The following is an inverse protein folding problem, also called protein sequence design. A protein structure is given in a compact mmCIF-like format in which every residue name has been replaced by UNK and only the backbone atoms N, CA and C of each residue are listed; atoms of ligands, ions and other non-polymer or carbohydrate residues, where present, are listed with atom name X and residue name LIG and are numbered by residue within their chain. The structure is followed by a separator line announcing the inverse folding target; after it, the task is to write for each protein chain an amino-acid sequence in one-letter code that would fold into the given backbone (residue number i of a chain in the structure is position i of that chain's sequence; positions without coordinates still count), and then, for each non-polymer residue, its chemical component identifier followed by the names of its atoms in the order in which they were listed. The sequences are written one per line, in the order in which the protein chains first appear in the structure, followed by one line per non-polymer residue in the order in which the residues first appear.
data_IF_684331801315
#
_entry.id   IF_684331801315
#
_cell.length_a   1.000
_cell.length_b   1.000
_cell.length_c   1.000
_cell.angle_alpha   90.00
_cell.angle_beta   90.00
_cell.angle_gamma   90.00
#
_symmetry.space_group_name_H-M   'P 1'
#
loop_
_entity.id
_entity.type
_entity.pdbx_description
1 polymer ?
#
# COMPACT_ATOMS: atom_id res chain seq x y z
N UNK A 1 13.02 1.29 3.58
CA UNK A 1 11.62 0.68 3.24
C UNK A 1 10.23 1.30 3.74
N UNK A 2 9.46 1.71 2.71
CA UNK A 2 7.73 1.92 3.42
C UNK A 2 7.21 0.66 3.22
N UNK A 3 6.05 0.97 3.69
CA UNK A 3 5.16 -0.40 3.58
C UNK A 3 4.44 -0.72 2.15
N UNK A 4 4.60 0.59 1.07
CA UNK A 4 3.71 0.88 0.03
C UNK A 4 5.12 0.05 -1.12
N UNK A 5 5.80 0.47 -1.07
CA UNK A 5 7.49 -0.57 -1.57
C UNK A 5 7.56 -1.89 -1.08
N UNK A 6 7.68 -2.26 0.16
CA UNK A 6 7.35 -3.60 0.62
C UNK A 6 6.43 -4.53 0.09
N UNK A 7 4.94 -3.78 -0.38
CA UNK A 7 3.94 -4.81 -0.49
C UNK A 7 4.48 -4.81 -2.11
N UNK A 8 4.52 -3.80 -2.82
CA UNK A 8 4.88 -4.37 -4.24
C UNK A 8 5.56 -4.52 -4.43
N UNK A 9 7.01 -4.60 -3.87
CA UNK A 9 7.89 -5.83 -4.46
C UNK A 9 7.71 -6.98 -4.08
N UNK A 10 7.33 -7.40 -2.72
CA UNK A 10 6.60 -9.06 -2.89
C UNK A 10 5.29 -9.20 -3.73
N UNK A 11 4.20 -8.54 -3.76
CA UNK A 11 3.32 -8.74 -4.91
C UNK A 11 4.11 -8.84 -6.12
N UNK A 12 5.37 -8.24 -6.70
CA UNK A 12 5.91 -8.69 -8.29
C UNK A 12 6.36 -9.61 -8.40
N UNK A 13 7.25 -10.23 -6.80
CA UNK A 13 8.08 -11.45 -6.76
C UNK A 13 7.02 -12.64 -6.90
N UNK A 14 5.68 -12.39 -6.03
CA UNK A 14 4.68 -13.84 -6.36
C UNK A 14 4.07 -13.64 -7.29
N UNK A 15 3.79 -12.12 -8.33
CA UNK A 15 3.08 -12.49 -9.48
C UNK A 15 4.02 -13.00 -10.26
N UNK A 16 5.54 -12.92 -10.60
CA UNK A 16 6.03 -13.72 -11.49
C UNK A 16 6.23 -14.98 -10.91
N UNK A 17 6.22 -16.00 -10.47
CA UNK A 17 6.48 -16.92 -9.31
C UNK A 17 4.87 -17.35 -9.87
N UNK A 18 3.42 -16.81 -10.05
CA UNK A 18 2.00 -17.16 -10.62
C UNK A 18 2.22 -17.52 -12.12
N UNK A 19 2.62 -16.54 -12.80
CA UNK A 19 2.67 -16.34 -14.06
C UNK A 19 3.57 -18.05 -14.27
N UNK A 20 4.87 -17.62 -13.77
CA UNK A 20 5.30 -19.35 -14.31
C UNK A 20 4.72 -20.83 -13.86
N UNK A 21 3.53 -20.66 -13.14
CA UNK A 21 2.81 -21.37 -12.65
C UNK A 21 3.46 -22.35 -11.60
N UNK A 22 4.39 -22.09 -10.49
CA UNK A 22 4.56 -22.06 -9.56
C UNK A 22 3.79 -21.02 -8.54
N UNK A 23 3.98 -22.33 -7.15
CA UNK A 23 3.51 -21.80 -6.16
C UNK A 23 3.91 -20.74 -5.54
N UNK A 24 3.02 -19.38 -4.69
CA UNK A 24 3.92 -18.70 -3.47
C UNK A 24 4.76 -19.39 -2.87
N UNK A 25 6.02 -18.55 -2.89
CA UNK A 25 6.67 -19.30 -1.70
C UNK A 25 6.95 -19.00 -0.44
N UNK A 26 6.50 -17.80 -0.46
CA UNK A 26 6.10 -17.29 1.01
C UNK A 26 4.42 -17.09 1.39
N UNK A 27 4.16 -16.58 2.35
CA UNK A 27 2.97 -16.48 2.41
C UNK A 27 1.26 -17.77 2.57
N UNK A 28 0.64 -17.37 3.16
CA UNK A 28 -0.75 -18.38 3.40
C UNK A 28 -1.89 -18.48 2.33
N UNK A 29 -1.88 -19.26 1.47
CA UNK A 29 -2.82 -19.10 0.70
C UNK A 29 -3.64 -20.88 0.66
N UNK A 30 -5.28 -20.75 -0.34
CA UNK A 30 -5.64 -22.16 -0.41
C UNK A 30 -5.23 -22.37 -1.57
N UNK A 31 -4.54 -23.54 -1.54
CA UNK A 31 -3.58 -24.58 -2.78
C UNK A 31 -4.84 -25.21 -3.43
N UNK A 32 -6.13 -25.22 -3.15
CA UNK A 32 -7.04 -25.91 -3.98
C UNK A 32 -7.73 -24.72 -4.93
N UNK A 33 -7.57 -23.56 -4.32
CA UNK A 33 -7.57 -22.45 -5.45
C UNK A 33 -6.55 -22.19 -6.48
N UNK A 34 -5.37 -22.10 -6.06
CA UNK A 34 -4.40 -22.10 -6.15
C UNK A 34 -4.28 -23.21 -7.47
N UNK A 35 -4.60 -24.23 -7.83
CA UNK A 35 -4.59 -25.19 -8.45
C UNK A 35 -6.09 -25.57 -9.34
N UNK A 36 -7.34 -24.54 -9.02
CA UNK A 36 -7.93 -24.31 -9.76
C UNK A 36 -7.98 -22.52 -11.04
N UNK A 37 -7.25 -21.87 -9.75
CA UNK A 37 -6.85 -20.75 -10.97
C UNK A 37 -5.41 -20.51 -11.57
N UNK A 38 -4.67 -21.70 -11.33
CA UNK A 38 -3.90 -22.08 -12.53
C UNK A 38 -4.41 -22.98 -13.90
N UNK A 39 -5.51 -23.27 -13.87
CA UNK A 39 -5.99 -23.94 -14.82
C UNK A 39 -6.78 -23.08 -15.65
N UNK A 40 -6.70 -22.00 -15.04
CA UNK A 40 -7.73 -20.70 -16.04
C UNK A 40 -6.85 -19.85 -17.13
N UNK A 41 -5.24 -19.32 -17.17
CA UNK A 41 -4.92 -19.19 -17.25
C UNK A 41 -3.49 -17.96 -16.97
N UNK A 42 -3.56 -16.25 -16.95
CA UNK A 42 -2.21 -16.23 -16.46
C UNK A 42 -2.80 -15.02 -14.92
N UNK A 43 -2.26 -14.70 -14.49
CA UNK A 43 -2.56 -13.86 -13.03
C UNK A 43 -2.68 -12.75 -13.77
N UNK A 44 -3.66 -11.88 -13.23
CA UNK A 44 -3.23 -10.39 -13.35
C UNK A 44 -3.79 -9.96 -12.09
N UNK A 45 -2.90 -8.57 -12.19
CA UNK A 45 -3.00 -7.90 -10.37
C UNK A 45 -3.92 -7.70 -9.41
N UNK A 46 -4.18 -8.05 -9.08
CA UNK A 46 -5.61 -7.56 -8.06
C UNK A 46 -5.41 -6.33 -7.12
N UNK A 47 -6.22 -6.49 -5.87
CA UNK A 47 -5.86 -5.38 -4.95
C UNK A 47 -5.08 -5.23 -4.00
N UNK A 48 -4.29 -4.93 -3.19
CA UNK A 48 -3.62 -5.03 -1.94
C UNK A 48 -4.38 -4.81 -0.95
N UNK A 49 -4.78 -5.25 0.53
CA UNK A 49 -5.63 -4.79 1.48
C UNK A 49 -4.50 -5.19 2.40
N UNK A 50 -4.61 -4.12 3.67
CA UNK A 50 -3.90 -4.00 4.87
C UNK A 50 -4.80 -4.90 5.71
N UNK A 51 -4.24 -5.23 7.10
CA UNK A 51 -4.87 -5.53 7.99
C UNK A 51 -3.36 -5.04 9.21
N UNK A 52 -3.81 -5.03 10.49
CA UNK A 52 -2.81 -4.00 11.41
C UNK A 52 -1.38 -5.52 11.59
N UNK A 53 -1.92 -6.58 11.12
CA UNK A 53 -0.66 -7.64 11.36
C UNK A 53 -0.96 -8.60 9.84
N UNK A 54 -1.09 -7.96 9.08
CA UNK A 54 -1.37 -8.61 7.64
C UNK A 54 -1.24 -7.76 5.84
N UNK A 55 -0.49 -8.25 5.19
CA UNK A 55 -1.16 -7.60 3.75
C UNK A 55 -1.16 -8.83 3.10
N UNK A 56 -2.83 -8.24 2.47
CA UNK A 56 -3.25 -9.66 1.57
C UNK A 56 -3.09 -8.78 0.12
N UNK A 57 -2.64 -9.84 -0.62
CA UNK A 57 -2.37 -9.95 -2.00
C UNK A 57 -3.32 -10.29 -2.65
N UNK A 58 -4.16 -9.78 -3.79
CA UNK A 58 -4.73 -10.28 -4.94
C UNK A 58 -4.24 -10.77 -5.74
N UNK A 59 -4.52 -11.87 -6.78
CA UNK A 59 -4.06 -12.00 -7.97
C UNK A 59 -5.72 -12.88 -8.71
N UNK A 60 -5.86 -12.02 -9.68
CA UNK A 60 -6.64 -12.24 -10.52
C UNK A 60 -6.63 -13.13 -11.53
N UNK A 61 -7.45 -14.60 -11.73
CA UNK A 61 -7.32 -15.32 -12.63
C UNK A 61 -8.92 -15.00 -13.64
N UNK A 62 -8.86 -14.45 -14.84
CA UNK A 62 -9.74 -13.79 -15.83
C UNK A 62 -10.14 -15.41 -16.73
N UNK A 63 -11.24 -15.81 -16.03
CA UNK A 63 -12.17 -16.56 -16.77
C UNK A 63 -12.88 -16.17 -18.06
N UNK A 64 -12.64 -16.38 -19.46
CA UNK A 64 -13.63 -15.82 -20.66
C UNK A 64 -15.05 -16.60 -20.51
N UNK A 65 -15.03 -17.75 -20.21
CA UNK A 65 -16.39 -18.69 -20.03
C UNK A 65 -17.14 -18.65 -18.52
N UNK A 66 -16.52 -17.92 -17.75
CA UNK A 66 -16.62 -18.51 -16.64
C UNK A 66 -16.34 -17.17 -15.26
N UNK A 67 -16.47 -17.80 -14.14
CA UNK A 67 -16.54 -16.69 -13.02
C UNK A 67 -14.56 -16.53 -12.70
N UNK A 68 -13.82 -15.09 -12.60
CA UNK A 68 -12.75 -15.15 -12.14
C UNK A 68 -12.30 -15.75 -11.20
N UNK A 69 -10.96 -16.52 -10.86
CA UNK A 69 -10.83 -16.44 -9.91
C UNK A 69 -9.78 -15.87 -9.04
N UNK A 70 -10.12 -15.46 -7.84
CA UNK A 70 -9.32 -14.50 -7.06
C UNK A 70 -8.42 -15.29 -5.98
N UNK A 71 -7.15 -15.27 -6.29
CA UNK A 71 -6.26 -16.14 -5.50
C UNK A 71 -5.74 -14.87 -4.55
N UNK A 72 -6.08 -15.00 -3.02
CA UNK A 72 -5.65 -14.68 -2.11
C UNK A 72 -4.47 -15.18 -1.27
N UNK A 73 -2.89 -14.35 -1.40
CA UNK A 73 -2.19 -14.96 -0.68
C UNK A 73 -1.25 -13.76 0.47
N UNK A 74 -1.50 -13.96 1.83
CA UNK A 74 -1.84 -13.53 3.05
C UNK A 74 -0.42 -13.61 3.65
N UNK A 75 0.50 -12.62 3.35
CA UNK A 75 2.06 -12.31 3.92
C UNK A 75 1.92 -11.81 5.45
N UNK A 76 2.34 -12.11 6.72
CA UNK A 76 3.27 -11.84 7.25
C UNK A 76 4.17 -10.21 7.60
N UNK A 77 3.32 -9.27 7.96
CA UNK A 77 4.75 -7.86 7.78
C UNK A 77 5.60 -7.95 9.03
N UNK A 78 6.72 -7.41 8.46
CA UNK A 78 8.09 -7.46 9.62
C UNK A 78 7.91 -6.76 10.52
N UNK A 79 6.94 -5.87 10.72
CA UNK A 79 6.18 -5.28 11.73
C UNK A 79 4.95 -4.61 11.87
N UNK A 80 3.83 -4.05 13.03
CA UNK A 80 2.65 -3.52 12.55
C UNK A 80 2.54 -2.49 11.70
N UNK A 81 1.16 -3.02 11.21
CA UNK A 81 1.39 -1.56 10.26
C UNK A 81 0.02 -0.92 10.53
N UNK A 82 -0.07 0.51 10.40
CA UNK A 82 -0.79 1.29 11.40
C UNK A 82 -1.43 2.42 10.02
N UNK A 83 -2.75 3.00 10.21
CA UNK A 83 -2.99 3.58 9.29
C UNK A 83 -2.87 5.35 10.15
N UNK A 84 -2.32 5.83 8.86
CA UNK A 84 -1.88 7.53 9.51
C UNK A 84 -3.12 8.37 9.21
N UNK A 85 -4.31 9.05 9.59
CA UNK A 85 -5.48 9.49 9.31
C UNK A 85 -5.12 10.93 8.85
N UNK A 86 -5.89 11.78 7.77
CA UNK A 86 -5.54 12.89 7.37
C UNK A 86 -5.51 13.73 8.80
N UNK A 87 -4.88 14.64 9.50
CA UNK A 87 -5.66 15.29 10.35
C UNK A 87 -6.54 16.56 10.03
N UNK A 88 -7.33 16.95 10.78
CA UNK A 88 -8.89 17.93 10.52
C UNK A 88 -8.08 18.93 10.44
N UNK A 89 -7.29 19.87 10.79
CA UNK A 89 -6.67 20.98 10.32
C UNK A 89 -5.85 21.13 9.15
N UNK A 90 -5.40 19.99 7.78
CA UNK A 90 -5.58 19.93 6.56
C UNK A 90 -6.45 20.73 6.13
N UNK A 91 -5.94 21.62 5.23
CA UNK A 91 -7.28 22.17 4.43
C UNK A 91 -6.88 21.65 3.27
N UNK A 92 -7.63 21.23 2.35
CA UNK A 92 -8.11 19.94 1.58
C UNK A 92 -8.63 21.08 0.37
N UNK A 93 -7.19 21.57 -0.50
CA UNK A 93 -7.29 21.66 -1.78
C UNK A 93 -7.02 20.79 -2.88
N UNK A 94 -7.67 19.48 -2.42
CA UNK A 94 -7.14 18.13 -3.20
C UNK A 94 -8.40 17.94 -4.34
N UNK A 95 -8.03 18.54 -5.53
CA UNK A 95 -8.80 18.36 -7.11
C UNK A 95 -8.58 16.94 -6.87
N UNK A 96 -9.77 15.87 -6.92
CA UNK A 96 -9.58 14.47 -7.39
C UNK A 96 -9.43 13.56 -5.52
N UNK A 97 -10.67 13.17 -5.03
CA UNK A 97 -11.24 11.79 -3.93
C UNK A 97 -10.68 12.37 -2.60
N UNK A 98 -11.49 12.17 -2.04
CA UNK A 98 -11.71 11.91 -0.41
C UNK A 98 -10.87 11.00 0.01
N UNK A 99 -9.40 11.50 0.66
CA UNK A 99 -8.01 10.88 1.17
C UNK A 99 -8.37 10.86 2.25
N UNK A 100 -8.37 10.11 3.03
CA UNK A 100 -9.00 9.70 4.68
C UNK A 100 -7.92 9.94 5.71
N UNK A 101 -6.68 9.21 4.40
CA UNK A 101 -5.54 8.94 5.05
C UNK A 101 -4.32 7.81 4.41
N UNK A 102 -3.34 7.42 5.09
CA UNK A 102 -2.81 6.32 4.43
C UNK A 102 -2.08 5.05 5.27
N UNK A 103 -1.29 4.06 5.09
CA UNK A 103 -1.11 2.92 5.44
C UNK A 103 0.56 3.04 5.38
N UNK A 104 1.04 2.62 6.37
CA UNK A 104 2.42 2.62 6.96
C UNK A 104 3.12 1.51 8.06
N UNK A 105 4.16 1.18 7.60
CA UNK A 105 4.53 0.49 9.39
C UNK A 105 4.91 1.36 10.62
N UNK A 106 5.37 0.85 11.20
CA UNK A 106 4.95 1.69 12.59
C UNK A 106 6.01 2.26 12.60
N UNK A 107 7.45 1.89 12.70
CA UNK A 107 8.60 2.65 12.72
C UNK A 107 8.17 4.04 11.56
N UNK A 108 7.81 3.67 10.64
CA UNK A 108 7.76 4.55 9.44
C UNK A 108 6.99 5.87 9.93
N UNK A 109 5.79 5.46 10.18
CA UNK A 109 4.77 6.08 10.93
C UNK A 109 5.38 6.80 12.14
N UNK A 110 5.83 6.22 12.96
CA UNK A 110 6.83 7.44 13.82
C UNK A 110 7.93 7.78 13.42
N UNK A 111 8.37 7.51 13.02
CA UNK A 111 9.33 8.65 11.97
C UNK A 111 8.73 10.18 11.67
N UNK A 112 7.65 9.74 10.56
CA UNK A 112 6.99 10.96 9.63
C UNK A 112 6.20 11.78 11.14
N UNK A 113 5.59 11.04 12.12
CA UNK A 113 5.36 11.88 13.11
C UNK A 113 6.60 13.03 13.82
N UNK A 114 7.86 12.45 14.18
CA UNK A 114 8.53 13.01 14.87
C UNK A 114 9.07 14.39 13.98
N UNK A 115 9.56 13.95 12.77
CA UNK A 115 9.64 14.92 11.58
C UNK A 115 8.62 16.06 11.77
N UNK A 116 7.77 15.59 11.40
CA UNK A 116 6.52 16.25 11.88
C UNK A 116 6.59 17.33 12.67
N UNK A 117 6.66 16.46 14.22
CA UNK A 117 6.77 17.65 15.64
C UNK A 117 7.93 18.89 15.50
N UNK A 118 8.93 18.20 15.02
CA UNK A 118 10.39 18.97 14.87
C UNK A 118 10.21 20.16 13.81
N UNK A 119 9.17 20.36 13.01
CA UNK A 119 8.97 21.44 12.36
C UNK A 119 8.24 22.34 13.29
N UNK A 120 7.86 21.87 14.42
CA UNK A 120 6.78 22.84 15.06
C UNK A 120 7.86 23.34 16.25
N UNK A 121 8.78 23.29 15.84
CA UNK A 121 9.92 24.13 16.50
C UNK A 121 9.92 25.47 15.98
N UNK A 122 9.87 26.52 16.92
CA UNK A 122 10.20 28.08 16.39
C UNK A 122 11.71 28.70 15.42
N UNK A 123 12.61 28.07 15.71
CA UNK A 123 13.48 28.03 14.51
C UNK A 123 13.19 26.94 12.95
N UNK A 124 12.76 26.17 13.70
CA UNK A 124 12.24 25.09 12.52
C UNK A 124 11.64 25.75 11.26
N UNK A 125 10.38 26.72 11.74
CA UNK A 125 9.06 27.27 11.48
C UNK A 125 9.07 28.63 11.20
N UNK A 126 10.16 29.41 11.81
CA UNK A 126 10.45 31.02 11.49
C UNK A 126 10.64 31.00 9.77
N UNK A 127 10.95 30.36 8.74
CA UNK A 127 11.07 30.92 7.15
C UNK A 127 9.24 30.80 6.75
N UNK A 128 8.47 30.17 7.58
CA UNK A 128 6.93 29.99 7.17
C UNK A 128 6.22 30.93 7.53
N UNK A 129 7.36 32.10 8.08
CA UNK A 129 6.12 33.28 8.51
C UNK A 129 6.64 34.74 7.88
N UNK A 130 5.66 35.65 7.61
CA UNK A 130 6.46 36.70 6.67
C UNK A 130 5.71 36.59 5.66
N UNK A 131 5.97 37.71 4.84
CA UNK A 131 5.50 38.45 3.44
C UNK A 131 6.03 37.61 2.61
N UNK A 132 4.90 36.42 2.15
CA UNK A 132 5.34 35.29 0.99
C UNK A 132 4.99 36.19 -0.23
N UNK A 133 6.32 36.35 -1.13
CA UNK A 133 6.02 36.69 -2.47
C UNK A 133 5.02 35.99 -3.38
N UNK A 134 4.38 36.73 -3.60
CA UNK A 134 3.71 36.20 -4.45
C UNK A 134 3.98 35.12 -5.75
N UNK A 135 3.87 33.78 -5.51
CA UNK A 135 4.43 33.18 -6.85
C UNK A 135 3.55 33.85 -7.84
N UNK A 136 4.15 34.98 -8.43
CA UNK A 136 3.94 34.67 -10.08
C UNK A 136 3.96 33.37 -10.58
N UNK A 137 2.59 32.98 -11.46
CA UNK A 137 2.75 31.66 -12.21
C UNK A 137 2.74 32.59 -13.49
N UNK A 138 3.57 32.54 -14.36
CA UNK A 138 3.78 32.52 -15.62
C UNK A 138 3.18 31.10 -16.12
#
# INVERSE_FOLDING_TARGET
MTLNEYAAERKLLLHERLKAGLEPHEGEFDAAIFREAKAKGEPQLGVTRYEPRAILLEFIYPDPGGAAIILTVRLDPPERIVFLPVPPWVVETIWQGDIDGSYHFESHARALLREYESCLAETANAGRFGPRAATHRE
#
